data_IF_849079783563
#
_entry.id   IF_849079783563
#
_cell.length_a   1.000
_cell.length_b   1.000
_cell.length_c   1.000
_cell.angle_alpha   90.00
_cell.angle_beta   90.00
_cell.angle_gamma   90.00
#
_symmetry.space_group_name_H-M   'P 1'
#
loop_
_entity.id
_entity.type
_entity.pdbx_description
1 polymer ?
#
# COMPACT_ATOMS: atom_id res chain seq x y z
N UNK A 1 -6.96 14.84 0.31
CA UNK A 1 -6.07 13.62 1.38
C UNK A 1 -4.93 12.86 1.05
N UNK A 2 -4.13 12.70 1.63
CA UNK A 2 -2.99 12.30 1.99
C UNK A 2 -2.64 10.99 2.36
N UNK A 3 -1.99 9.96 1.97
CA UNK A 3 -1.12 8.82 2.53
C UNK A 3 0.29 9.23 2.11
N UNK A 4 1.49 8.20 2.66
CA UNK A 4 2.93 8.18 2.35
C UNK A 4 2.91 6.97 2.01
N UNK A 5 3.35 6.86 0.69
CA UNK A 5 3.73 5.62 0.07
C UNK A 5 4.68 5.25 -0.54
N UNK A 6 5.95 4.57 0.40
CA UNK A 6 7.51 4.41 -0.04
C UNK A 6 8.03 5.85 0.03
N UNK A 7 7.42 6.51 1.22
CA UNK A 7 8.06 8.01 1.46
C UNK A 7 7.80 9.17 0.70
N UNK A 8 6.46 9.14 -0.34
CA UNK A 8 6.31 10.00 -0.97
C UNK A 8 4.81 10.63 -0.64
N UNK A 9 4.34 11.49 -0.81
CA UNK A 9 2.99 12.17 -0.56
C UNK A 9 2.18 11.39 -1.86
N UNK A 10 0.81 10.36 -1.60
CA UNK A 10 -0.10 10.02 -2.52
C UNK A 10 -1.19 10.34 -2.19
N UNK A 11 -2.37 10.53 -2.84
CA UNK A 11 -3.76 11.19 -2.90
C UNK A 11 -4.37 9.66 -2.06
N UNK A 12 -4.91 10.09 -1.19
CA UNK A 12 -6.00 8.89 -0.77
C UNK A 12 -7.08 8.72 -1.28
N UNK A 13 -7.69 7.59 -2.03
CA UNK A 13 -8.22 6.71 -2.43
C UNK A 13 -9.69 7.20 -1.90
N UNK A 14 -10.63 7.39 -2.71
CA UNK A 14 -11.81 7.64 -2.34
C UNK A 14 -12.39 7.06 -1.44
N UNK A 15 -12.29 5.62 -1.55
CA UNK A 15 -12.81 4.56 -1.46
C UNK A 15 -12.01 3.84 -0.12
N UNK A 16 -10.77 4.87 0.42
CA UNK A 16 -10.26 4.45 1.21
C UNK A 16 -10.10 3.39 1.64
N UNK A 17 -9.88 1.88 0.75
CA UNK A 17 -8.94 0.62 0.70
C UNK A 17 -7.80 0.82 0.06
N UNK A 18 -6.90 0.12 0.89
CA UNK A 18 -5.88 -0.76 0.57
C UNK A 18 -5.96 -1.20 -1.32
N UNK A 19 -6.96 -2.16 -1.12
CA UNK A 19 -6.93 -2.56 -3.08
C UNK A 19 -7.14 -1.41 -3.51
N UNK A 20 -7.71 -0.46 -3.29
CA UNK A 20 -7.93 0.93 -4.46
C UNK A 20 -6.74 1.56 -4.29
N UNK A 21 -5.96 2.20 -3.44
CA UNK A 21 -4.37 2.42 -3.66
C UNK A 21 -3.61 1.93 -4.32
N UNK A 22 -3.44 0.21 -4.17
CA UNK A 22 -2.79 -0.21 -5.15
C UNK A 22 -3.01 -0.89 -6.44
N UNK A 23 -4.26 -0.63 -6.74
CA UNK A 23 -4.73 -0.51 -8.21
C UNK A 23 -3.99 0.86 -8.81
N UNK A 24 -4.55 2.08 -8.08
CA UNK A 24 -4.24 3.25 -8.31
C UNK A 24 -2.38 2.71 -8.98
N UNK A 25 -1.55 2.36 -7.82
CA UNK A 25 -0.28 2.58 -8.18
C UNK A 25 0.47 1.57 -9.00
N UNK A 26 -0.77 0.18 -9.20
CA UNK A 26 0.02 -0.93 -9.97
C UNK A 26 1.05 -0.94 -9.91
N UNK A 27 1.78 -1.83 -8.61
CA UNK A 27 2.77 -2.07 -8.49
C UNK A 27 3.21 -3.32 -9.20
N UNK A 28 4.32 -3.42 -9.26
CA UNK A 28 4.75 -5.01 -10.37
C UNK A 28 4.31 -6.07 -9.29
N UNK A 29 4.24 -7.03 -9.83
CA UNK A 29 4.38 -8.41 -8.88
C UNK A 29 5.49 -9.07 -8.84
N UNK A 30 6.11 -9.76 -8.14
CA UNK A 30 5.33 -9.97 -6.50
C UNK A 30 6.06 -8.81 -5.86
N UNK A 31 5.02 -8.37 -4.67
CA UNK A 31 5.41 -7.45 -3.97
C UNK A 31 4.33 -7.90 -2.34
N UNK A 32 4.78 -7.18 -1.13
CA UNK A 32 4.07 -7.56 0.02
C UNK A 32 3.97 -5.35 0.56
N UNK A 33 2.88 -5.65 1.51
CA UNK A 33 2.87 -4.32 1.71
C UNK A 33 2.43 -3.93 2.92
N UNK A 34 3.08 -3.38 3.63
CA UNK A 34 2.96 -2.63 5.15
C UNK A 34 2.23 -1.70 5.32
N UNK A 35 1.87 -1.41 6.49
CA UNK A 35 0.21 -0.53 6.61
C UNK A 35 1.39 -0.24 8.17
N UNK A 36 1.32 1.17 8.31
CA UNK A 36 2.47 1.81 9.68
C UNK A 36 2.95 0.78 10.32
N UNK A 37 3.94 0.35 9.70
CA UNK A 37 4.69 -0.63 9.55
C UNK A 37 4.16 -2.54 10.06
N UNK A 38 3.21 -2.14 9.74
CA UNK A 38 2.33 -3.95 10.14
C UNK A 38 2.12 -5.00 8.93
N UNK A 39 2.46 -5.69 8.21
CA UNK A 39 2.02 -6.31 7.23
C UNK A 39 0.56 -6.55 6.81
N UNK A 40 0.62 -6.65 5.56
CA UNK A 40 -0.82 -6.77 5.61
C UNK A 40 -0.90 -7.76 4.33
N UNK A 41 -1.83 -8.99 5.15
CA UNK A 41 -1.76 -10.12 4.31
C UNK A 41 -2.86 -9.69 2.62
N UNK A 42 -2.08 -10.21 1.89
CA UNK A 42 -2.96 -9.94 -0.04
C UNK A 42 -3.95 -10.02 0.32
N UNK A 43 -4.52 -11.35 0.88
CA UNK A 43 -6.17 -11.45 0.81
C UNK A 43 -7.07 -10.36 1.36
N UNK A 44 -6.41 -9.68 2.28
CA UNK A 44 -7.27 -8.77 2.74
C UNK A 44 -7.40 -7.01 2.37
N UNK A 45 -6.14 -6.74 1.42
CA UNK A 45 -6.51 -5.93 0.98
C UNK A 45 -7.55 -4.94 0.82
N UNK A 46 -8.81 -5.87 0.30
CA UNK A 46 -10.30 -4.82 -0.05
C UNK A 46 -11.23 -4.94 1.41
N UNK A 47 -10.50 -4.99 2.29
CA UNK A 47 -11.04 -4.96 3.49
C UNK A 47 -10.09 -4.25 4.46
N UNK A 48 -8.88 -3.41 3.90
CA UNK A 48 -7.97 -2.96 4.95
C UNK A 48 -8.22 -1.50 4.77
N UNK A 49 -8.88 -1.22 5.29
CA UNK A 49 -8.91 0.65 4.94
C UNK A 49 -8.18 1.34 6.02
N UNK A 50 -7.60 2.54 4.92
CA UNK A 50 -6.22 2.96 5.15
C UNK A 50 -7.19 4.36 5.75
N UNK A 51 -5.90 5.41 6.14
CA UNK A 51 -6.52 6.89 6.72
C UNK A 51 -5.53 7.91 6.21
N UNK A 52 -5.92 8.61 5.96
CA UNK A 52 -5.36 10.05 6.06
C UNK A 52 -3.77 10.51 7.21
N UNK A 53 -2.83 10.17 6.38
CA UNK A 53 -1.48 10.54 6.93
C UNK A 53 -0.89 8.88 7.16
N UNK A 54 -1.42 7.76 6.71
CA UNK A 54 -1.17 6.21 7.09
C UNK A 54 0.04 6.40 6.25
N UNK A 55 0.79 5.46 6.66
CA UNK A 55 2.24 5.36 5.84
C UNK A 55 1.89 3.47 5.37
N UNK A 56 2.58 3.55 4.12
CA UNK A 56 2.26 2.22 3.62
C UNK A 56 3.59 2.07 2.28
N UNK A 57 3.93 1.16 2.99
CA UNK A 57 5.58 0.26 2.40
C UNK A 57 5.03 -0.53 1.38
N UNK A 58 5.39 -0.32 -0.30
CA UNK A 58 5.01 -1.42 -0.90
C UNK A 58 6.92 -1.93 -1.08
N UNK A 59 7.10 -3.48 -1.11
CA UNK A 59 8.06 -3.97 -1.08
C UNK A 59 8.37 -5.01 -1.87
N UNK A 60 9.27 -5.35 -2.22
CA UNK A 60 9.81 -6.01 -3.78
C UNK A 60 10.99 -6.89 -3.04
N UNK A 61 10.16 -8.18 -3.53
CA UNK A 61 11.68 -9.03 -3.38
C UNK A 61 12.66 -8.80 -3.81
N UNK A 62 13.85 -9.19 -3.53
CA UNK A 62 15.37 -8.81 -3.93
C UNK A 62 15.68 -10.16 -4.76
N UNK A 63 15.86 -9.99 -5.65
CA UNK A 63 15.97 -11.31 -6.78
C UNK A 63 17.41 -11.38 -6.85
N UNK A 64 17.74 -12.46 -6.34
CA UNK A 64 19.00 -12.46 -6.56
C UNK A 64 20.30 -12.24 -6.56
N UNK A 65 20.52 -12.15 -6.27
CA UNK A 65 21.49 -12.47 -6.28
C UNK A 65 22.48 -12.03 -6.99
#
# INVERSE_FOLDING_TARGET
>A
MFVIVNGRMHPLPESQTLAALLLSLSPSAPFAVARNEEFVPRGTYEQCRIDPGDRIDIIHPTVGG
#
